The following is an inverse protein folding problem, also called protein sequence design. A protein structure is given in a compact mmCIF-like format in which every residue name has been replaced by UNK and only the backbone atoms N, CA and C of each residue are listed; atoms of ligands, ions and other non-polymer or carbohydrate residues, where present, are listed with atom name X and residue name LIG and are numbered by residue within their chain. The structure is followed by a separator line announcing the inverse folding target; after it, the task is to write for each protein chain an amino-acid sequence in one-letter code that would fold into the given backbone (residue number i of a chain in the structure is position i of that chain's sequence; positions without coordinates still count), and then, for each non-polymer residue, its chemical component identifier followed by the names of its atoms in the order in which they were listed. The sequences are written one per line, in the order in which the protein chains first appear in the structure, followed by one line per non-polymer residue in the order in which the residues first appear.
data_IF_479691254686
#
_entry.id   IF_479691254686
#
_cell.length_a   1.000
_cell.length_b   1.000
_cell.length_c   1.000
_cell.angle_alpha   90.00
_cell.angle_beta   90.00
_cell.angle_gamma   90.00
#
_symmetry.space_group_name_H-M   'P 1'
#
loop_
_entity.id
_entity.type
_entity.pdbx_description
1 polymer ?
#
# COMPACT_ATOMS: atom_id res chain seq x y z
N UNK A 1 -3.41 8.09 15.13
CA UNK A 1 -2.77 8.37 13.38
C UNK A 1 -1.96 6.68 13.64
N UNK A 2 -1.65 6.22 12.74
CA UNK A 2 -0.81 4.61 12.72
C UNK A 2 0.53 4.73 13.01
N UNK A 3 0.92 6.33 12.82
CA UNK A 3 2.47 6.70 12.96
C UNK A 3 2.59 6.96 14.39
N UNK A 4 3.87 6.73 14.69
CA UNK A 4 4.40 6.93 16.30
C UNK A 4 4.18 8.86 17.05
N UNK A 5 3.33 8.78 17.52
CA UNK A 5 3.38 10.75 17.35
C UNK A 5 5.01 10.50 18.47
N UNK A 6 4.97 9.69 19.44
CA UNK A 6 5.90 10.09 20.57
C UNK A 6 7.55 8.95 20.14
N UNK A 7 8.66 9.37 19.94
CA UNK A 7 9.74 8.46 19.93
C UNK A 7 10.12 7.63 21.24
N UNK A 8 8.61 6.94 21.23
CA UNK A 8 8.90 5.97 22.18
C UNK A 8 9.61 4.72 21.25
N UNK A 9 10.10 3.47 21.87
CA UNK A 9 10.46 2.09 20.94
C UNK A 9 9.14 1.48 21.53
N UNK A 10 9.14 0.64 20.34
CA UNK A 10 7.50 -0.51 20.02
C UNK A 10 7.71 -1.27 21.09
N UNK A 11 8.99 -1.61 22.21
CA UNK A 11 9.26 -2.77 23.08
C UNK A 11 8.97 -2.08 24.67
N UNK A 12 7.78 -1.24 24.46
CA UNK A 12 8.01 0.21 25.64
C UNK A 12 6.11 -0.54 25.63
N UNK A 13 5.25 -1.09 24.49
CA UNK A 13 4.03 -1.82 24.34
C UNK A 13 3.87 -3.27 24.99
N UNK A 14 3.33 -3.18 26.25
CA UNK A 14 3.36 -4.38 26.87
C UNK A 14 1.98 -4.83 27.22
N UNK A 15 0.62 -4.35 26.95
CA UNK A 15 -0.53 -4.83 26.89
C UNK A 15 -0.92 -5.47 25.65
N UNK A 16 -0.25 -5.66 24.61
CA UNK A 16 -0.40 -6.75 23.42
C UNK A 16 0.88 -7.50 23.20
N UNK A 17 0.48 -8.60 22.84
CA UNK A 17 1.40 -9.35 22.32
C UNK A 17 2.75 -9.16 21.92
N UNK A 18 3.82 -9.06 22.13
CA UNK A 18 5.12 -8.88 21.06
C UNK A 18 5.08 -8.99 20.03
N UNK A 19 4.37 -9.97 19.54
CA UNK A 19 4.05 -10.64 18.02
C UNK A 19 2.28 -10.20 17.56
N UNK A 20 2.23 -8.68 17.17
CA UNK A 20 1.01 -8.38 16.64
C UNK A 20 1.24 -7.18 15.59
N UNK A 21 0.43 -6.63 15.27
CA UNK A 21 0.28 -5.69 14.32
C UNK A 21 0.79 -4.22 14.28
N UNK A 22 1.60 -4.21 14.12
CA UNK A 22 2.99 -2.82 14.06
C UNK A 22 2.21 -1.77 13.92
N UNK A 23 0.99 -1.09 13.72
CA UNK A 23 0.33 -0.58 13.29
C UNK A 23 -0.96 -0.32 14.53
N UNK A 24 -1.13 -1.21 15.20
CA UNK A 24 -2.32 -1.41 16.31
C UNK A 24 -1.43 -1.32 17.72
N UNK A 25 0.08 -1.83 17.65
CA UNK A 25 0.79 -1.61 18.67
C UNK A 25 1.38 0.04 19.12
N UNK A 26 1.87 0.59 17.84
CA UNK A 26 1.70 2.17 17.40
C UNK A 26 0.90 2.85 18.07
N UNK A 27 -0.81 2.62 17.83
CA UNK A 27 -1.74 2.90 17.92
C UNK A 27 -2.31 2.91 19.83
N UNK A 28 -1.97 1.99 20.46
CA UNK A 28 -1.65 1.15 21.41
C UNK A 28 -0.95 2.26 22.55
N UNK A 29 0.42 2.22 22.07
CA UNK A 29 1.76 3.33 22.81
C UNK A 29 1.27 4.84 22.58
N UNK A 30 0.60 5.62 21.91
CA UNK A 30 -0.09 6.46 21.66
C UNK A 30 -1.02 6.77 22.22
N UNK A 31 -1.88 6.06 22.52
CA UNK A 31 -3.69 6.38 23.22
C UNK A 31 -2.89 6.18 24.66
N UNK A 32 -1.98 5.27 25.14
CA UNK A 32 -1.46 5.31 26.92
C UNK A 32 -0.92 6.34 27.31
N UNK A 33 0.26 6.83 26.18
CA UNK A 33 1.25 7.94 26.54
C UNK A 33 0.88 9.30 25.88
N UNK A 34 -0.30 9.75 25.79
CA UNK A 34 -0.45 11.01 24.60
C UNK A 34 -1.80 11.34 25.94
N UNK A 35 -1.90 13.27 26.44
CA UNK A 35 -2.80 13.28 26.86
C UNK A 35 -4.44 13.73 25.85
N UNK A 36 -4.94 12.93 26.32
CA UNK A 36 -6.21 12.47 25.37
C UNK A 36 -7.20 13.05 26.22
N UNK A 37 -8.42 13.59 25.19
CA UNK A 37 -9.99 13.38 26.11
C UNK A 37 -10.53 12.34 25.70
N UNK A 38 -10.41 11.62 24.37
CA UNK A 38 -11.06 10.43 24.12
C UNK A 38 -10.41 9.71 23.06
N UNK A 39 -10.94 8.60 22.57
CA UNK A 39 -10.26 7.73 21.33
C UNK A 39 -11.55 7.41 20.49
N UNK A 40 -11.42 7.40 19.23
CA UNK A 40 -12.35 6.96 18.40
C UNK A 40 -11.62 5.86 17.53
N UNK A 41 -12.00 5.01 17.50
CA UNK A 41 -11.44 3.56 16.84
C UNK A 41 -12.57 3.29 15.90
N UNK A 42 -11.73 3.00 14.37
CA UNK A 42 -12.63 2.62 13.15
C UNK A 42 -12.24 0.63 13.55
N UNK A 43 -13.59 0.34 13.54
CA UNK A 43 -13.23 -1.35 13.58
C UNK A 43 -14.35 -2.07 12.33
N UNK A 44 -13.96 -2.90 12.00
CA UNK A 44 -14.80 -4.07 11.35
C UNK A 44 -14.39 -3.94 9.76
N UNK A 45 -15.16 -4.05 8.84
CA UNK A 45 -14.25 -4.12 7.20
C UNK A 45 -13.65 -3.11 6.69
N UNK A 46 -13.59 -1.45 7.22
CA UNK A 46 -12.79 -0.85 6.73
C UNK A 46 -11.25 -0.99 7.27
N UNK A 47 -11.57 -1.52 8.50
CA UNK A 47 -9.68 -1.79 9.20
C UNK A 47 -10.02 -3.20 9.23
N UNK A 48 -9.79 -3.99 10.37
CA UNK A 48 -9.39 -5.52 10.37
C UNK A 48 -10.00 -5.84 12.35
N UNK A 49 -10.69 -6.84 12.28
CA UNK A 49 -11.09 -7.28 14.05
C UNK A 49 -9.94 -7.03 14.75
N UNK A 50 -8.80 -6.89 14.19
CA UNK A 50 -7.54 -7.13 15.52
C UNK A 50 -7.90 -5.72 15.86
N UNK A 51 -8.30 -4.36 15.37
CA UNK A 51 -9.00 -3.04 15.84
C UNK A 51 -9.79 -3.18 16.64
N UNK A 52 -10.90 -4.25 16.55
CA UNK A 52 -11.79 -4.44 17.97
C UNK A 52 -11.38 -4.74 18.66
N UNK A 53 -10.27 -5.71 18.73
CA UNK A 53 -9.79 -6.12 20.15
C UNK A 53 -8.68 -5.21 20.82
N UNK A 54 -8.34 -4.98 19.96
CA UNK A 54 -7.58 -3.60 20.68
C UNK A 54 -8.31 -2.20 21.41
N UNK A 55 -9.61 -1.83 20.82
CA UNK A 55 -10.70 -1.11 21.53
C UNK A 55 -10.98 -1.38 22.95
N UNK A 56 -11.34 -3.07 22.95
CA UNK A 56 -11.57 -3.73 23.91
C UNK A 56 -9.95 -3.63 25.09
N UNK A 57 -9.33 -3.59 24.87
CA UNK A 57 -7.86 -3.43 25.69
C UNK A 57 -7.96 -2.25 26.32
N UNK A 58 -7.87 -0.75 25.34
CA UNK A 58 -7.90 -0.21 25.58
C UNK A 58 -9.24 0.83 26.69
N UNK A 59 -9.99 0.51 26.00
CA UNK A 59 -11.88 0.55 26.90
C UNK A 59 -11.36 -0.29 28.70
N UNK A 60 -10.44 -1.44 28.58
CA UNK A 60 -10.06 -1.64 29.81
C UNK A 60 -9.01 -0.43 31.00
N UNK A 61 -8.24 -0.34 30.34
CA UNK A 61 -6.79 0.34 30.81
C UNK A 61 -7.24 1.75 30.75
N UNK A 62 -7.82 2.76 30.00
CA UNK A 62 -7.62 4.05 29.78
C UNK A 62 -9.28 4.22 30.55
N UNK A 63 -9.07 5.75 31.49
CA UNK A 63 -9.91 6.62 32.12
C UNK A 63 -11.22 7.33 31.09
N UNK A 64 -10.76 7.58 29.78
CA UNK A 64 -11.69 8.25 28.82
C UNK A 64 -12.38 7.32 28.13
N UNK A 65 -13.24 7.83 27.39
CA UNK A 65 -13.96 7.24 26.28
C UNK A 65 -13.19 6.72 25.30
N UNK A 66 -13.22 5.31 24.87
CA UNK A 66 -13.07 4.46 23.73
C UNK A 66 -14.37 4.19 22.97
N UNK A 67 -14.58 4.94 21.87
CA UNK A 67 -15.84 4.98 20.92
C UNK A 67 -15.34 4.00 19.79
N UNK A 68 -16.19 3.02 19.52
CA UNK A 68 -15.85 2.17 18.29
C UNK A 68 -16.28 2.89 16.82
N UNK A 69 -15.96 2.79 16.14
CA UNK A 69 -17.16 3.82 14.62
C UNK A 69 -16.59 2.45 13.98
N UNK A 70 -17.67 2.82 12.68
CA UNK A 70 -17.89 1.92 11.42
C UNK A 70 -17.67 2.83 10.53
N UNK A 71 -16.53 2.78 9.45
CA UNK A 71 -16.77 3.42 7.95
C UNK A 71 -16.92 2.50 6.80
N UNK A 72 -18.64 2.82 6.87
CA UNK A 72 -19.43 2.43 5.52
C UNK A 72 -19.55 3.15 4.29
N UNK A 73 -18.75 3.82 4.31
CA UNK A 73 -18.72 4.94 2.92
C UNK A 73 -18.40 4.07 2.08
N UNK A 74 -19.22 4.22 0.66
CA UNK A 74 -18.95 3.62 -0.38
C UNK A 74 -19.44 4.26 -1.69
N UNK A 75 -19.68 5.36 -1.27
CA UNK A 75 -19.14 6.33 -2.44
C UNK A 75 -17.75 7.05 -2.54
N UNK A 76 -17.19 6.71 -3.45
CA UNK A 76 -15.57 6.97 -3.74
C UNK A 76 -15.47 8.70 -4.19
N UNK A 77 -14.86 8.94 -3.94
CA UNK A 77 -14.23 10.46 -3.96
C UNK A 77 -12.97 10.39 -5.22
N UNK A 78 -12.79 9.34 -5.45
CA UNK A 78 -11.47 8.91 -6.35
C UNK A 78 -10.11 8.51 -5.94
N UNK A 79 -9.51 8.68 -6.56
CA UNK A 79 -8.27 8.58 -6.03
C UNK A 79 -6.97 8.91 -7.38
N UNK A 80 -6.67 10.47 -7.63
CA UNK A 80 -5.68 10.91 -8.44
C UNK A 80 -4.30 10.98 -7.87
N UNK A 81 -4.13 10.84 -6.26
CA UNK A 81 -2.29 10.76 -6.06
C UNK A 81 -2.10 9.30 -6.39
N UNK A 82 -3.06 8.12 -6.56
CA UNK A 82 -2.42 7.04 -6.70
C UNK A 82 -1.49 6.90 -7.56
N UNK A 83 -2.43 7.84 -8.81
CA UNK A 83 -1.90 7.21 -10.23
C UNK A 83 -1.34 8.84 -10.91
N UNK A 84 -0.49 9.73 -9.82
CA UNK A 84 0.17 10.38 -10.16
C UNK A 84 1.54 10.28 -10.43
N UNK A 85 2.25 11.13 -10.57
CA UNK A 85 3.81 11.18 -10.92
C UNK A 85 4.61 11.30 -9.71
N UNK A 86 4.20 11.11 -8.40
CA UNK A 86 4.92 11.72 -7.42
C UNK A 86 5.52 10.75 -6.58
N UNK A 87 6.68 11.24 -5.94
CA UNK A 87 7.50 9.78 -5.39
C UNK A 87 6.65 9.12 -4.43
N UNK A 88 6.50 7.82 -4.22
CA UNK A 88 5.48 6.80 -4.05
C UNK A 88 5.97 7.31 -1.99
N UNK A 89 6.72 7.71 -1.64
CA UNK A 89 6.82 8.21 0.20
C UNK A 89 5.60 9.22 -0.05
N UNK A 90 5.43 10.36 -0.68
CA UNK A 90 4.66 12.08 -1.05
C UNK A 90 3.25 10.97 -1.25
N UNK A 91 3.14 10.04 -2.34
CA UNK A 91 1.72 9.64 -2.30
C UNK A 91 1.37 8.91 -1.19
N UNK A 92 1.97 7.88 -0.50
CA UNK A 92 1.47 7.57 0.77
C UNK A 92 1.07 8.63 2.19
N UNK A 93 2.22 9.42 1.98
CA UNK A 93 2.06 10.77 3.41
C UNK A 93 0.92 11.52 2.79
N UNK A 94 0.55 11.92 1.73
CA UNK A 94 -0.91 12.67 1.23
C UNK A 94 -1.77 11.73 1.71
N UNK A 95 -2.33 10.54 1.23
CA UNK A 95 -2.73 9.87 1.39
C UNK A 95 -3.44 9.68 2.48
N UNK A 96 -2.20 9.23 4.13
CA UNK A 96 -2.45 9.16 5.03
C UNK A 96 -3.25 10.49 5.94
N UNK A 97 -2.47 11.34 5.36
CA UNK A 97 -2.29 12.85 5.67
C UNK A 97 -3.94 13.16 5.46
N UNK A 98 -4.74 12.85 4.04
CA UNK A 98 -5.55 12.99 3.51
C UNK A 98 -6.90 12.26 4.33
N UNK A 99 -6.59 11.09 5.09
CA UNK A 99 -7.97 10.66 6.21
C UNK A 99 -8.45 11.90 7.10
N UNK A 100 -7.46 12.71 7.68
CA UNK A 100 -7.91 13.57 8.20
C UNK A 100 -9.06 14.78 7.91
N UNK A 101 -9.35 14.48 6.54
CA UNK A 101 -10.29 15.42 5.86
C UNK A 101 -11.81 14.76 5.29
N UNK A 102 -12.47 14.99 5.00
CA UNK A 102 -14.06 14.57 4.67
C UNK A 102 -13.68 15.11 3.24
N UNK A 103 -13.01 16.03 2.66
CA UNK A 103 -12.90 16.16 1.30
C UNK A 103 -12.29 15.53 0.45
N UNK A 104 -12.61 15.40 -1.42
CA UNK A 104 -11.50 14.72 -2.27
C UNK A 104 -10.27 15.44 -2.05
N UNK A 105 -9.32 14.73 -2.52
CA UNK A 105 -7.58 15.02 -2.99
C UNK A 105 -8.06 15.57 -4.10
N UNK A 106 -6.95 16.85 -3.67
CA UNK A 106 -6.70 17.36 -5.11
C UNK A 106 -6.62 16.45 -6.54
N UNK A 107 -6.70 17.07 -7.33
CA UNK A 107 -6.35 16.42 -8.95
C UNK A 107 -4.86 16.18 -8.98
N UNK A 108 -4.73 15.60 -9.48
CA UNK A 108 -3.27 15.22 -9.96
C UNK A 108 -3.18 14.71 -11.56
N UNK A 109 -2.05 15.18 -12.07
CA UNK A 109 -2.07 14.75 -13.75
C UNK A 109 -1.96 12.88 -13.44
N UNK A 110 -2.59 12.51 -14.34
CA UNK A 110 -2.40 10.61 -14.27
C UNK A 110 -1.35 10.19 -15.27
N UNK A 111 -0.14 9.46 -14.56
CA UNK A 111 1.00 9.05 -14.94
C UNK A 111 0.96 7.89 -15.87
N UNK A 112 1.35 7.36 -16.23
CA UNK A 112 1.97 5.66 -17.22
C UNK A 112 2.75 5.18 -15.91
N UNK A 113 2.21 4.04 -15.44
CA UNK A 113 2.76 3.47 -14.41
C UNK A 113 4.04 2.79 -15.00
N UNK A 114 5.38 2.47 -14.45
CA UNK A 114 6.38 1.82 -14.54
C UNK A 114 6.57 0.62 -13.15
N UNK A 115 5.60 0.78 -12.35
CA UNK A 115 5.34 -0.55 -11.29
C UNK A 115 4.34 -0.23 -10.47
N UNK A 116 4.00 -0.92 -10.16
CA UNK A 116 3.27 -0.77 -8.83
C UNK A 116 3.22 -1.19 -7.61
N UNK A 117 2.87 -0.31 -6.32
CA UNK A 117 2.72 -1.11 -5.07
C UNK A 117 1.57 -1.11 -4.44
N UNK A 118 1.17 -2.40 -3.93
CA UNK A 118 -0.14 -2.58 -3.44
C UNK A 118 -0.13 -3.17 -2.01
N UNK A 119 -0.92 -2.37 -1.03
CA UNK A 119 -0.76 -2.54 0.51
C UNK A 119 -0.89 -1.36 1.06
N UNK A 120 -0.93 -1.90 2.49
CA UNK A 120 -1.00 -0.75 3.78
C UNK A 120 0.19 0.10 3.61
N UNK A 121 0.24 1.46 3.83
CA UNK A 121 1.46 2.61 4.79
C UNK A 121 2.48 1.42 5.39
N UNK A 122 3.56 1.00 4.85
CA UNK A 122 4.83 0.42 6.03
C UNK A 122 5.04 1.47 6.78
N UNK A 123 5.06 1.02 8.46
CA UNK A 123 5.84 1.44 9.12
C UNK A 123 6.96 2.36 9.21
N UNK A 124 7.89 1.73 8.33
CA UNK A 124 8.91 2.10 8.07
C UNK A 124 8.71 2.88 6.12
N UNK A 125 8.78 4.21 6.13
CA UNK A 125 8.52 5.14 4.85
C UNK A 125 9.80 4.80 3.84
N UNK A 126 11.21 4.45 4.57
CA UNK A 126 12.17 4.63 4.05
C UNK A 126 12.39 3.18 2.96
N UNK A 127 11.52 2.13 2.93
CA UNK A 127 11.34 1.41 1.80
C UNK A 127 10.53 1.93 0.80
N UNK A 128 10.04 2.93 0.82
CA UNK A 128 9.39 3.17 -0.51
C UNK A 128 10.19 4.00 -1.75
N UNK A 129 11.37 4.37 -0.75
CA UNK A 129 12.53 5.10 -1.95
C UNK A 129 12.82 3.60 -2.80
N UNK A 130 12.67 2.99 -3.06
CA UNK A 130 12.98 1.98 -3.07
C UNK A 130 12.63 1.56 -4.84
N UNK A 131 11.33 2.25 -5.12
CA UNK A 131 10.38 3.02 -6.38
C UNK A 131 10.29 3.39 -7.41
N UNK A 132 10.14 3.13 -8.51
CA UNK A 132 10.47 4.93 -9.40
C UNK A 132 9.03 5.43 -8.82
N UNK A 133 9.33 6.87 -9.30
CA UNK A 133 7.95 8.07 -8.81
C UNK A 133 6.64 7.51 -10.01
N UNK A 134 6.93 6.90 -11.08
CA UNK A 134 5.70 6.14 -12.15
C UNK A 134 5.57 5.28 -11.18
N UNK A 135 5.38 4.94 -9.87
CA UNK A 135 4.61 3.85 -9.22
C UNK A 135 3.41 4.09 -8.95
N UNK A 136 2.49 3.53 -9.61
CA UNK A 136 0.77 3.41 -9.27
C UNK A 136 0.50 2.64 -8.02
N UNK A 137 -0.02 2.91 -6.97
CA UNK A 137 -0.53 2.40 -6.01
C UNK A 137 -2.07 1.91 -5.66
N UNK A 138 -1.92 0.88 -5.15
CA UNK A 138 -3.29 -0.60 -5.50
C UNK A 138 -3.51 -0.35 -4.04
N UNK A 139 -4.13 -1.27 -3.84
CA UNK A 139 -4.76 -2.27 -2.69
C UNK A 139 -5.29 -0.66 -1.63
N UNK A 140 -5.36 -1.36 -0.35
CA UNK A 140 -6.17 -0.32 0.84
C UNK A 140 -5.61 0.54 0.89
N UNK A 141 -4.30 1.50 0.78
CA UNK A 141 -3.88 2.40 0.35
C UNK A 141 -4.69 3.22 -0.47
N UNK A 142 -4.73 3.30 -1.80
CA UNK A 142 -6.01 3.27 -2.48
C UNK A 142 -7.58 3.40 -2.28
N UNK A 143 -7.86 2.45 -1.39
CA UNK A 143 -9.28 2.41 -0.70
C UNK A 143 -9.30 3.45 0.06
N UNK A 144 -8.48 4.30 0.67
CA UNK A 144 -7.90 5.26 2.11
C UNK A 144 -8.15 6.58 1.33
N UNK A 145 -7.53 6.73 -0.12
CA UNK A 145 -7.90 7.77 -0.54
C UNK A 145 -8.95 8.11 -1.16
N UNK A 146 -9.64 6.93 -2.09
CA UNK A 146 -10.95 6.74 -2.47
C UNK A 146 -12.69 6.90 -1.15
N UNK A 147 -11.72 7.28 0.37
CA UNK A 147 -12.52 7.09 1.09
C UNK A 147 -13.51 5.96 1.30
N UNK A 148 -13.37 4.85 0.77
CA UNK A 148 -14.35 3.56 0.70
C UNK A 148 -13.11 2.60 1.48
N UNK A 149 -12.92 2.63 2.42
CA UNK A 149 -11.87 1.59 3.24
C UNK A 149 -12.47 0.23 2.79
N UNK A 150 -13.74 -0.08 2.79
CA UNK A 150 -13.90 -1.44 2.94
C UNK A 150 -14.55 -1.68 1.61
N UNK A 151 -13.88 -1.29 0.14
CA UNK A 151 -14.49 -1.37 -1.19
C UNK A 151 -13.27 -2.44 -1.71
N UNK A 152 -13.79 -4.04 -1.34
CA UNK A 152 -12.82 -4.91 -1.96
C UNK A 152 -13.18 -5.24 -3.48
N UNK A 153 -13.70 -4.73 -4.11
CA UNK A 153 -13.31 -4.83 -5.82
C UNK A 153 -12.45 -3.45 -6.10
N UNK A 154 -11.98 -2.38 -5.38
CA UNK A 154 -11.37 -1.77 -5.39
C UNK A 154 -9.96 -1.81 -5.12
N UNK A 155 -10.27 -2.47 -3.71
CA UNK A 155 -9.14 -3.06 -3.15
C UNK A 155 -8.27 -4.14 -3.78
N UNK A 156 -9.06 -5.02 -4.54
CA UNK A 156 -8.34 -6.53 -5.30
C UNK A 156 -8.26 -6.24 -6.57
N UNK A 157 -8.11 -5.11 -7.29
CA UNK A 157 -7.70 -4.53 -8.53
C UNK A 157 -6.23 -4.01 -8.90
N UNK A 158 -5.74 -4.39 -9.23
CA UNK A 158 -4.31 -4.02 -10.20
C UNK A 158 -4.28 -4.39 -11.42
N UNK A 159 -3.02 -3.38 -11.94
CA UNK A 159 -2.38 -3.84 -13.55
C UNK A 159 -1.40 -4.31 -13.40
N UNK A 160 -1.99 -5.97 -14.53
CA UNK A 160 -0.91 -6.77 -14.91
C UNK A 160 -0.09 -6.72 -15.27
N UNK A 161 -0.30 -5.45 -16.18
CA UNK A 161 1.05 -5.36 -17.42
C UNK A 161 2.41 -4.86 -16.31
N UNK A 162 2.30 -4.25 -15.73
CA UNK A 162 3.75 -4.16 -14.54
C UNK A 162 3.82 -4.81 -13.27
N UNK A 163 5.29 -4.43 -13.24
CA UNK A 163 5.73 -5.54 -11.62
C UNK A 163 5.77 -4.57 -10.66
N UNK A 164 4.86 -5.55 -9.86
CA UNK A 164 3.84 -5.22 -8.65
C UNK A 164 4.28 -5.48 -7.38
N UNK A 165 4.30 -4.78 -6.29
CA UNK A 165 5.04 -5.22 -5.02
C UNK A 165 3.80 -5.34 -4.23
N UNK A 166 3.43 -6.14 -3.63
CA UNK A 166 2.41 -6.91 -2.31
C UNK A 166 3.07 -7.00 -1.21
N UNK A 167 2.65 -5.79 -0.85
CA UNK A 167 3.32 -5.52 0.51
C UNK A 167 2.30 -5.57 1.97
N UNK A 168 2.72 -6.07 2.57
CA UNK A 168 1.50 -6.27 3.92
C UNK A 168 2.44 -6.21 5.11
N UNK A 169 2.03 -5.60 6.30
CA UNK A 169 2.96 -5.57 7.26
C UNK A 169 2.34 -7.56 8.01
N UNK A 170 3.64 -7.53 8.60
CA UNK A 170 3.41 -9.09 9.43
C UNK A 170 1.91 -9.00 10.73
N UNK A 171 1.57 -9.84 10.79
CA UNK A 171 0.40 -9.42 11.65
C UNK A 171 -1.37 -8.97 11.28
N UNK A 172 -0.70 -8.49 10.48
CA UNK A 172 -1.83 -7.41 9.24
C UNK A 172 -2.76 -8.65 8.80
N UNK A 173 -4.31 -8.38 9.06
CA UNK A 173 -5.07 -9.53 8.06
C UNK A 173 -5.19 -9.57 6.76
N UNK A 174 -4.52 -8.32 5.85
CA UNK A 174 -4.88 -8.07 4.78
C UNK A 174 -3.40 -8.68 3.94
N UNK A 175 -2.57 -9.69 4.84
CA UNK A 175 -1.43 -10.59 3.98
C UNK A 175 -1.58 -11.25 3.71
N UNK A 176 -3.10 -12.00 3.91
CA UNK A 176 -4.05 -12.85 3.12
C UNK A 176 -4.35 -12.57 1.51
N UNK A 177 -4.89 -11.47 1.64
CA UNK A 177 -5.38 -10.97 0.14
C UNK A 177 -4.44 -10.19 -0.36
N UNK A 178 -3.21 -9.58 -0.30
CA UNK A 178 -1.67 -9.47 -0.41
C UNK A 178 -1.33 -10.74 -1.22
N UNK A 179 -1.20 -11.92 -0.31
CA UNK A 179 -0.40 -12.99 -0.89
C UNK A 179 -1.28 -13.58 -1.90
N UNK A 180 -2.27 -13.42 -1.75
CA UNK A 180 -3.14 -14.77 -3.00
C UNK A 180 -3.56 -13.87 -4.28
N UNK A 181 -3.49 -12.45 -4.15
CA UNK A 181 -2.99 -11.23 -5.38
C UNK A 181 -1.56 -11.24 -5.88
N UNK A 182 -0.76 -11.62 -4.96
CA UNK A 182 1.04 -11.55 -5.91
C UNK A 182 0.99 -13.12 -6.37
N UNK A 183 0.21 -13.85 -5.63
CA UNK A 183 0.63 -15.73 -6.64
C UNK A 183 -0.11 -15.84 -7.85
N UNK A 184 -1.60 -14.44 -8.08
CA UNK A 184 -2.03 -14.60 -9.60
C UNK A 184 -1.51 -13.23 -10.64
N UNK A 185 -0.81 -12.26 -9.83
CA UNK A 185 -0.01 -11.36 -11.06
C UNK A 185 0.79 -12.12 -11.44
N UNK A 186 0.87 -12.05 -12.65
CA UNK A 186 2.11 -12.67 -14.15
C UNK A 186 3.61 -11.87 -13.64
N UNK A 187 3.74 -10.58 -12.50
CA UNK A 187 4.87 -9.87 -12.52
C UNK A 187 4.77 -9.51 -10.72
N UNK A 188 4.25 -10.63 -10.04
CA UNK A 188 3.78 -10.09 -8.46
C UNK A 188 5.24 -10.71 -7.43
N UNK A 189 5.42 -9.69 -6.57
CA UNK A 189 6.61 -10.21 -6.12
C UNK A 189 5.39 -9.61 -4.08
N UNK A 190 4.93 -11.12 -3.77
CA UNK A 190 4.66 -10.67 -2.01
C UNK A 190 6.21 -10.22 -1.30
N UNK A 191 5.97 -9.34 0.14
CA UNK A 191 6.79 -8.91 0.91
C UNK A 191 6.26 -8.62 2.04
N UNK A 192 6.33 -9.27 2.84
CA UNK A 192 5.46 -9.05 4.21
C UNK A 192 6.88 -8.71 5.41
N UNK A 193 6.50 -7.77 5.72
CA UNK A 193 7.63 -7.12 7.01
C UNK A 193 6.95 -7.05 8.17
N UNK A 194 7.87 -7.21 9.00
CA UNK A 194 7.23 -6.74 10.63
C UNK A 194 7.52 -4.84 10.99
N UNK A 195 8.33 -4.81 12.11
CA UNK A 195 8.31 -3.90 12.37
C UNK A 195 9.11 -2.60 11.32
N UNK A 196 10.13 -3.20 11.21
CA UNK A 196 10.94 -2.72 9.37
C UNK A 196 11.43 -3.50 8.79
N UNK A 197 11.44 -3.32 7.43
CA UNK A 197 12.62 -3.81 6.51
C UNK A 197 13.73 -4.03 6.90
N UNK A 198 14.28 -5.08 6.35
CA UNK A 198 15.77 -5.48 6.50
C UNK A 198 16.82 -5.11 5.32
N UNK A 199 17.58 -5.21 5.47
CA UNK A 199 18.54 -5.28 4.28
C UNK A 199 18.13 -6.47 3.00
N UNK A 200 17.87 -7.52 3.67
CA UNK A 200 17.51 -8.89 2.70
C UNK A 200 16.42 -8.28 1.71
N UNK A 201 14.94 -7.83 2.66
CA UNK A 201 14.17 -7.53 2.07
C UNK A 201 14.39 -6.05 1.25
N UNK A 202 15.15 -5.53 1.20
CA UNK A 202 15.20 -4.04 0.63
C UNK A 202 15.91 -4.27 -0.91
N UNK A 203 16.73 -5.52 -0.81
CA UNK A 203 17.55 -5.76 -1.85
C UNK A 203 16.66 -6.96 -2.84
N UNK A 204 15.63 -7.57 -2.12
CA UNK A 204 14.65 -8.75 -2.87
C UNK A 204 13.98 -7.39 -3.77
N UNK A 205 13.56 -6.48 -3.06
CA UNK A 205 12.68 -5.39 -4.22
C UNK A 205 13.51 -4.66 -5.14
N UNK A 206 14.58 -4.22 -4.52
CA UNK A 206 15.42 -3.41 -5.69
C UNK A 206 15.20 -4.19 -6.97
N UNK A 207 15.85 -5.80 -6.11
CA UNK A 207 16.01 -6.93 -7.50
C UNK A 207 15.13 -6.97 -8.47
N UNK A 208 14.27 -7.05 -7.44
CA UNK A 208 12.87 -7.35 -8.41
C UNK A 208 12.47 -6.04 -9.56
N UNK A 209 12.59 -5.34 -9.22
CA UNK A 209 12.49 -4.08 -10.27
C UNK A 209 13.18 -4.16 -10.85
N UNK A 210 14.36 -3.88 -10.66
CA UNK A 210 15.47 -3.91 -11.76
C UNK A 210 15.47 -5.14 -12.70
N UNK A 211 15.63 -6.58 -12.34
CA UNK A 211 15.05 -7.85 -13.42
C UNK A 211 13.82 -7.35 -14.13
N UNK A 212 12.49 -6.60 -13.66
CA UNK A 212 11.65 -6.33 -14.32
C UNK A 212 11.24 -5.36 -15.57
N UNK A 213 12.74 -4.49 -15.52
CA UNK A 213 13.09 -3.15 -16.25
C UNK A 213 13.17 -3.73 -17.57
N UNK A 214 14.39 -5.10 -17.20
CA UNK A 214 15.25 -5.68 -18.28
C UNK A 214 14.36 -6.96 -19.31
N UNK A 215 13.03 -7.28 -18.65
CA UNK A 215 12.35 -8.28 -19.51
C UNK A 215 11.68 -7.61 -20.06
N UNK A 216 11.57 -6.47 -20.81
CA UNK A 216 10.55 -6.04 -21.93
C UNK A 216 10.79 -6.33 -23.22
N UNK A 217 10.23 -6.99 -23.89
CA UNK A 217 10.83 -7.81 -25.71
C UNK A 217 11.51 -6.23 -26.14
N UNK A 218 12.54 -7.35 -26.41
CA UNK A 218 13.19 -5.82 -27.85
C UNK A 218 12.56 -6.22 -28.82
N UNK A 219 12.01 -4.95 -29.60
CA UNK A 219 11.15 -5.01 -30.67
C UNK A 219 12.00 -5.48 -32.05
N UNK A 220 11.12 -6.62 -32.10
CA UNK A 220 11.82 -7.15 -33.75
C UNK A 220 12.08 -6.52 -34.67
N UNK A 221 13.08 -5.95 -34.93
CA UNK A 221 13.04 -5.52 -35.81
C UNK A 221 12.70 -5.98 -37.32
N UNK A 222 11.78 -5.39 -37.66
CA UNK A 222 11.25 -5.85 -39.22
C UNK A 222 12.30 -6.12 -39.91
N UNK A 223 13.32 -7.24 -40.47
CA UNK A 223 13.65 -7.40 -41.93
C UNK A 223 13.05 -7.19 -42.75
N UNK A 224 12.53 -5.91 -43.72
CA UNK A 224 12.30 -5.62 -45.15
C UNK A 224 13.27 -6.24 -45.97
N UNK A 225 13.01 -7.63 -46.25
CA UNK A 225 13.84 -8.71 -47.29
C UNK A 225 12.97 -7.49 -48.38
N UNK A 226 13.51 -7.06 -49.08
CA UNK A 226 13.54 -6.31 -50.22
C UNK A 226 13.95 -7.40 -51.69
N UNK A 227 12.72 -8.28 -52.15
CA UNK A 227 12.89 -8.82 -53.16
C UNK A 227 13.63 -8.15 -54.08
N UNK A 228 14.20 -9.15 -55.30
CA UNK A 228 14.93 -8.53 -56.81
C UNK A 228 13.63 -8.68 -57.42
N UNK A 229 13.12 -7.75 -58.30
CA UNK A 229 12.65 -7.33 -58.98
C UNK A 229 13.40 -8.28 -60.57
N UNK A 230 13.36 -9.22 -60.94
CA UNK A 230 14.00 -9.95 -62.45
C UNK A 230 12.65 -9.85 -63.12
N UNK A 231 12.05 -8.75 -63.87
CA UNK A 231 11.39 -8.79 -65.27
C UNK A 231 12.22 -9.04 -66.68
N UNK A 232 12.69 -9.98 -67.21
CA UNK A 232 13.22 -10.25 -68.42
C UNK A 232 11.73 -10.55 -69.76
N UNK A 233 11.80 -9.43 -70.30
CA UNK A 233 11.53 -9.69 -71.61
C UNK A 233 11.01 -10.80 -72.36
N UNK A 234 9.51 -10.27 -73.12
CA UNK A 234 9.01 -11.15 -74.28
C UNK A 234 8.69 -10.53 -75.30
N UNK A 235 9.32 -11.24 -76.69
CA UNK A 235 9.39 -10.64 -77.82
C UNK A 235 9.46 -11.83 -78.40
#
# INVERSE_FOLDING_TARGET
LDEPQLPLPMNRETHLPQVYCAILRTVMLNAMNMPLDRVYIDVGPGKCDCALHVATVLQNFLTIPVITTRNRDNEGFGYPICRSNLPLIEKLRAITQGVQSCEPSPDYPPSVPTAGFWGVPPRDFALLSLFPDSTHVYGWSRCMENKTPADMELESSYNPAVPTVFFAQSFCAKTALAKHLAERHPKGLYVDCDVNAGSSVRAKIEAFLELSRNTSPVPTASTDNGGPGDDHATG
#
